data_IF_550093244963
#
_entry.id   IF_550093244963
#
_cell.length_a   1.000
_cell.length_b   1.000
_cell.length_c   1.000
_cell.angle_alpha   90.00
_cell.angle_beta   90.00
_cell.angle_gamma   90.00
#
_symmetry.space_group_name_H-M   'P 1'
#
loop_
_entity.id
_entity.type
_entity.pdbx_description
1 polymer ?
#
# COMPACT_ATOMS: atom_id res chain seq x y z
N UNK A 1 -14.50 3.03 4.06
CA UNK A 1 -16.12 2.76 3.36
C UNK A 1 -16.34 4.03 2.35
N UNK A 2 -17.07 3.42 1.34
CA UNK A 2 -17.86 4.06 0.48
C UNK A 2 -19.15 5.16 1.22
N UNK A 3 -19.52 6.17 0.12
CA UNK A 3 -20.86 6.73 0.54
C UNK A 3 -21.91 5.85 0.61
N UNK A 4 -22.23 4.80 -0.15
CA UNK A 4 -23.11 3.92 0.27
C UNK A 4 -23.02 3.17 1.40
N UNK A 5 -21.75 2.57 1.71
CA UNK A 5 -21.28 1.80 2.86
C UNK A 5 -22.19 2.66 4.48
N UNK A 6 -21.95 3.82 3.73
CA UNK A 6 -21.87 4.94 5.33
C UNK A 6 -23.44 4.63 5.27
N UNK A 7 -23.97 5.25 3.83
CA UNK A 7 -25.66 5.33 4.36
C UNK A 7 -26.24 4.07 4.28
N UNK A 8 -25.95 2.69 4.05
CA UNK A 8 -26.51 1.52 4.82
C UNK A 8 -25.97 1.58 5.97
N UNK A 9 -25.09 1.71 6.94
CA UNK A 9 -24.43 2.35 8.32
C UNK A 9 -25.30 2.98 8.94
N UNK A 10 -26.17 3.98 8.41
CA UNK A 10 -26.47 5.34 9.19
C UNK A 10 -27.77 4.46 8.65
N UNK A 11 -28.29 4.21 8.21
CA UNK A 11 -29.76 3.02 7.67
C UNK A 11 -30.25 2.27 8.85
N UNK A 12 -29.31 1.22 8.88
CA UNK A 12 -29.00 0.06 9.80
C UNK A 12 -29.62 0.91 11.02
N UNK A 13 -28.65 1.57 11.65
CA UNK A 13 -28.88 2.33 13.72
C UNK A 13 -29.75 3.32 13.12
N UNK A 14 -30.38 4.08 12.23
CA UNK A 14 -31.87 4.12 12.25
C UNK A 14 -33.16 3.26 12.03
N UNK A 15 -32.98 1.95 11.82
CA UNK A 15 -33.84 1.11 11.72
C UNK A 15 -33.88 0.04 13.17
N UNK A 16 -32.61 0.28 13.71
CA UNK A 16 -32.49 -0.40 15.28
C UNK A 16 -31.39 -1.51 14.58
N UNK A 17 -31.51 -2.11 13.32
CA UNK A 17 -30.77 -3.19 13.11
C UNK A 17 -29.33 -2.78 13.69
N UNK A 18 -28.76 -1.95 13.88
CA UNK A 18 -27.41 -1.54 14.53
C UNK A 18 -27.67 -0.64 15.94
N UNK A 19 -27.14 -1.06 17.12
CA UNK A 19 -27.16 -0.11 17.67
C UNK A 19 -25.63 0.91 17.43
N UNK A 20 -25.46 1.84 18.22
CA UNK A 20 -24.83 3.05 18.25
C UNK A 20 -23.49 2.78 18.02
N UNK A 21 -23.30 2.20 19.22
CA UNK A 21 -21.98 1.46 19.84
C UNK A 21 -21.92 0.60 18.80
N UNK A 22 -22.44 -0.38 18.37
CA UNK A 22 -21.82 -1.27 16.91
C UNK A 22 -21.65 -0.76 15.57
N UNK A 23 -21.81 0.38 15.37
CA UNK A 23 -21.67 1.53 14.30
C UNK A 23 -20.44 2.79 14.96
N UNK A 24 -20.11 2.87 15.83
CA UNK A 24 -19.02 3.43 16.53
C UNK A 24 -17.41 2.57 16.08
N UNK A 25 -17.83 1.17 16.61
CA UNK A 25 -16.98 -0.17 16.49
C UNK A 25 -16.45 0.31 15.04
N UNK A 26 -17.90 -0.06 13.72
CA UNK A 26 -17.20 0.15 11.96
C UNK A 26 -16.53 1.72 11.85
N UNK A 27 -16.93 2.93 12.64
CA UNK A 27 -16.32 4.10 12.06
C UNK A 27 -15.46 3.95 13.31
N UNK A 28 -14.85 3.32 14.06
CA UNK A 28 -13.42 3.67 15.20
C UNK A 28 -12.35 4.05 14.18
N UNK A 29 -12.09 3.70 12.74
CA UNK A 29 -10.20 3.81 12.26
C UNK A 29 -11.07 4.45 11.50
N UNK A 30 -12.41 5.18 10.77
CA UNK A 30 -12.98 6.22 9.94
C UNK A 30 -12.26 7.32 9.68
N UNK A 31 -11.80 8.22 9.54
CA UNK A 31 -11.43 7.60 7.74
C UNK A 31 -9.80 7.42 7.55
N UNK A 32 -9.17 7.40 8.59
CA UNK A 32 -7.98 7.28 8.89
C UNK A 32 -7.56 6.46 10.51
N UNK A 33 -6.44 5.78 11.18
CA UNK A 33 -5.58 5.17 11.86
C UNK A 33 -4.66 6.02 12.59
N UNK A 34 -4.41 6.59 13.52
CA UNK A 34 -3.34 7.24 13.95
C UNK A 34 -2.86 6.24 14.75
N UNK A 35 -1.23 5.42 14.60
CA UNK A 35 -0.37 5.23 15.53
C UNK A 35 0.04 6.07 16.35
N UNK A 36 -0.21 7.58 16.26
CA UNK A 36 0.98 8.51 17.35
C UNK A 36 2.18 8.95 16.50
N UNK A 37 2.33 7.90 15.54
CA UNK A 37 3.94 8.26 15.20
C UNK A 37 3.60 8.38 13.13
N UNK A 38 2.24 7.90 12.75
CA UNK A 38 1.74 7.75 11.58
C UNK A 38 0.22 7.82 11.41
N UNK A 39 -0.19 8.75 10.69
CA UNK A 39 -1.93 8.49 10.39
C UNK A 39 -1.85 8.47 9.32
N UNK A 40 -2.59 6.89 8.98
CA UNK A 40 -2.93 6.36 7.54
C UNK A 40 -4.22 6.53 7.23
N UNK A 41 -4.20 6.89 5.92
CA UNK A 41 -5.83 7.33 5.18
C UNK A 41 -6.24 5.92 4.32
N UNK A 42 -6.93 5.41 4.62
CA UNK A 42 -7.61 4.17 4.47
C UNK A 42 -8.43 4.31 3.75
N UNK A 43 -8.87 5.74 3.17
CA UNK A 43 -9.81 6.19 2.62
C UNK A 43 -8.85 6.92 0.71
N UNK A 44 -7.74 6.86 0.83
CA UNK A 44 -6.76 7.13 -0.21
C UNK A 44 -7.24 6.03 -1.80
N UNK A 45 -7.43 5.32 -1.58
CA UNK A 45 -7.63 4.18 -2.45
C UNK A 45 -9.15 4.54 -3.21
N UNK A 46 -9.68 4.82 -2.20
CA UNK A 46 -11.54 5.46 -2.76
C UNK A 46 -11.57 6.47 -3.52
N UNK A 47 -10.16 7.51 -2.88
CA UNK A 47 -10.23 8.80 -3.70
C UNK A 47 -9.79 8.67 -4.82
N UNK A 48 -8.62 7.91 -5.25
CA UNK A 48 -7.97 8.54 -5.93
C UNK A 48 -7.26 7.05 -6.76
N UNK A 49 -8.25 6.09 -6.96
CA UNK A 49 -7.68 4.94 -7.15
C UNK A 49 -6.40 3.70 -6.84
N UNK A 50 -5.98 4.92 -5.85
CA UNK A 50 -4.14 3.64 -5.52
C UNK A 50 -4.29 3.97 -3.58
N UNK A 51 -3.83 2.86 -3.44
CA UNK A 51 -3.77 2.89 -2.05
C UNK A 51 -2.85 3.11 -1.24
N UNK A 52 -2.47 3.47 -0.48
CA UNK A 52 -1.53 3.80 0.25
C UNK A 52 0.11 3.65 0.38
N UNK A 53 1.22 4.16 -0.18
CA UNK A 53 1.88 3.49 0.00
C UNK A 53 3.56 3.94 1.15
N UNK A 54 3.87 3.14 1.41
CA UNK A 54 4.92 3.48 2.65
C UNK A 54 5.97 4.06 2.49
N UNK A 55 6.67 4.82 2.94
CA UNK A 55 7.92 5.58 2.72
C UNK A 55 8.38 4.91 4.08
N UNK A 56 9.29 3.88 3.79
CA UNK A 56 10.00 3.22 4.62
C UNK A 56 11.21 3.83 5.10
N UNK A 57 11.85 4.62 4.25
CA UNK A 57 13.38 5.08 4.50
C UNK A 57 12.76 6.00 5.86
N UNK A 58 14.19 6.17 7.32
CA UNK A 58 14.20 7.22 7.98
C UNK A 58 12.95 6.78 9.35
N UNK A 59 12.17 5.54 9.02
CA UNK A 59 10.77 4.75 10.22
C UNK A 59 12.39 3.44 10.78
N UNK A 60 11.53 3.00 11.76
CA UNK A 60 12.25 1.84 12.88
C UNK A 60 11.46 0.72 12.32
N UNK A 61 12.35 -0.55 12.04
CA UNK A 61 11.69 -1.31 11.96
C UNK A 61 9.91 -1.92 12.41
N UNK A 62 10.02 -1.68 13.87
CA UNK A 62 8.95 -1.41 14.48
C UNK A 62 7.55 -0.42 14.02
N UNK A 63 7.88 0.58 13.28
CA UNK A 63 7.34 1.63 12.83
C UNK A 63 6.58 1.01 11.79
N UNK A 64 7.49 0.46 10.84
CA UNK A 64 7.39 -0.54 9.72
C UNK A 64 6.41 -1.61 9.95
N UNK A 65 6.91 -1.96 10.53
CA UNK A 65 5.72 -3.70 11.14
C UNK A 65 4.33 -3.17 11.49
N UNK A 66 4.38 -2.29 12.79
CA UNK A 66 3.00 -1.85 13.11
C UNK A 66 1.97 -0.83 11.75
N UNK A 67 2.98 -0.16 10.33
CA UNK A 67 1.80 0.68 9.67
C UNK A 67 1.39 -0.72 8.70
N UNK A 68 2.22 -1.92 8.34
CA UNK A 68 1.74 -2.77 7.08
C UNK A 68 0.92 -3.65 8.14
N UNK A 69 1.04 -3.77 9.06
CA UNK A 69 -0.44 -4.39 10.70
C UNK A 69 -1.82 -3.63 10.06
N UNK A 70 -1.65 -2.39 10.41
CA UNK A 70 -2.72 -1.57 10.14
C UNK A 70 -3.41 -1.32 8.96
N UNK A 71 -2.49 -1.39 7.79
CA UNK A 71 -3.19 -1.48 6.54
C UNK A 71 -3.64 -2.75 5.80
N UNK A 72 -3.43 -3.31 6.36
CA UNK A 72 -3.31 -4.86 5.58
C UNK A 72 -4.63 -5.29 6.34
N UNK A 73 -4.61 -5.02 7.88
CA UNK A 73 -6.25 -5.43 8.75
C UNK A 73 -7.69 -4.51 7.46
N UNK A 74 -6.97 -3.61 7.33
CA UNK A 74 -8.14 -2.56 6.58
C UNK A 74 -8.36 -2.99 5.04
N UNK A 75 -7.70 -4.40 4.95
CA UNK A 75 -8.23 -4.99 3.82
C UNK A 75 -7.44 -4.46 2.50
N UNK A 76 -6.66 -3.62 2.68
CA UNK A 76 -5.87 -2.87 1.12
C UNK A 76 -4.73 -3.62 1.14
N UNK A 77 -4.67 -3.33 -0.50
CA UNK A 77 -2.68 -3.60 -0.79
C UNK A 77 -1.96 -2.29 -0.19
N UNK A 78 -0.55 -3.18 0.61
CA UNK A 78 0.06 -2.44 1.03
C UNK A 78 0.93 -2.57 0.51
N UNK A 79 2.27 -1.74 -0.15
CA UNK A 79 3.80 -1.54 -0.25
C UNK A 79 4.17 -0.63 0.58
N UNK A 80 5.79 -0.75 0.92
CA UNK A 80 6.42 0.23 1.23
C UNK A 80 8.16 0.33 0.63
N UNK A 81 8.08 1.69 0.17
CA UNK A 81 9.72 1.53 -0.89
C UNK A 81 10.90 2.13 -0.01
N UNK A 82 11.53 1.59 -0.51
CA UNK A 82 12.97 1.96 0.13
C UNK A 82 13.35 1.11 1.99
N UNK A 83 12.45 0.26 1.62
CA UNK A 83 12.59 -0.82 2.98
C UNK A 83 14.06 -0.89 2.97
N UNK A 84 14.54 -1.58 4.23
CA UNK A 84 15.27 -2.61 4.16
C UNK A 84 15.54 -4.18 4.44
N UNK A 85 15.57 -5.45 3.95
CA UNK A 85 15.56 -6.44 4.15
C UNK A 85 15.29 -6.78 5.80
N UNK A 86 15.64 -6.22 6.69
CA UNK A 86 15.52 -6.21 8.54
C UNK A 86 13.80 -5.87 8.29
N UNK A 87 13.31 -4.54 8.41
CA UNK A 87 12.07 -4.58 7.76
C UNK A 87 10.95 -5.27 7.08
N UNK A 88 11.37 -6.06 6.13
CA UNK A 88 10.52 -7.34 5.03
C UNK A 88 10.61 -8.50 6.09
N UNK A 89 11.77 -8.84 6.51
CA UNK A 89 11.72 -10.08 7.77
C UNK A 89 10.59 -9.39 8.84
N UNK A 90 10.72 -7.98 9.76
CA UNK A 90 9.94 -8.00 10.42
C UNK A 90 8.42 -8.03 9.86
N UNK A 91 7.64 -7.16 8.77
CA UNK A 91 6.85 -7.50 8.46
C UNK A 91 6.11 -8.47 7.96
N UNK A 92 7.18 -9.63 7.58
CA UNK A 92 6.76 -11.20 7.29
C UNK A 92 6.15 -12.14 8.24
N UNK A 93 6.42 -12.33 9.38
CA UNK A 93 6.61 -12.36 10.79
C UNK A 93 5.33 -12.72 11.19
N UNK A 94 4.66 -11.63 10.69
CA UNK A 94 2.90 -10.77 10.95
C UNK A 94 1.99 -10.96 9.64
N UNK A 95 2.61 -10.85 8.15
CA UNK A 95 1.92 -10.92 7.51
C UNK A 95 2.96 -11.87 6.76
N UNK A 96 2.58 -13.43 6.65
CA UNK A 96 3.42 -14.48 6.03
C UNK A 96 3.18 -14.09 4.41
N UNK A 97 2.53 -13.19 3.69
CA UNK A 97 2.03 -13.10 2.27
C UNK A 97 2.87 -11.93 1.64
N UNK A 98 3.91 -11.17 2.59
CA UNK A 98 4.53 -10.56 1.96
C UNK A 98 5.92 -11.15 1.37
N UNK A 99 5.85 -9.94 0.23
CA UNK A 99 6.72 -10.29 -0.66
C UNK A 99 8.13 -8.96 -0.81
N UNK A 100 9.38 -9.45 -1.13
CA UNK A 100 10.43 -8.43 -1.01
C UNK A 100 11.03 -8.26 -2.50
N UNK A 101 11.18 -7.36 -2.81
CA UNK A 101 11.95 -6.93 -4.02
C UNK A 101 13.24 -6.10 -4.07
N UNK A 102 14.18 -7.10 -3.80
CA UNK A 102 15.79 -6.52 -3.03
C UNK A 102 16.15 -5.23 -3.72
N UNK A 103 15.95 -4.93 -5.14
CA UNK A 103 16.68 -4.33 -5.77
C UNK A 103 15.65 -2.76 -5.88
N UNK A 104 14.46 -3.11 -5.92
CA UNK A 104 13.59 -2.27 -5.94
C UNK A 104 13.42 -1.39 -4.39
N UNK A 105 14.04 -2.28 -3.58
CA UNK A 105 14.01 -2.31 -1.77
C UNK A 105 12.23 -2.07 -1.68
N UNK A 106 11.16 -2.67 -2.14
CA UNK A 106 10.07 -2.48 -1.73
C UNK A 106 9.72 -3.95 -0.92
N UNK A 107 8.66 -3.82 -0.15
CA UNK A 107 7.97 -4.75 0.59
C UNK A 107 6.47 -4.72 0.16
N UNK A 108 5.73 -5.86 -0.50
CA UNK A 108 4.26 -5.58 -0.80
C UNK A 108 3.64 -6.69 -0.18
N UNK A 109 2.53 -6.35 -0.23
CA UNK A 109 1.52 -7.17 0.67
C UNK A 109 0.33 -7.19 0.07
N UNK A 110 -0.20 -7.74 -1.08
CA UNK A 110 -1.34 -8.07 -1.93
C UNK A 110 -2.54 -8.55 -1.44
N UNK A 111 -3.73 -8.41 -1.28
CA UNK A 111 -5.01 -8.38 -1.40
C UNK A 111 -5.71 -8.47 -2.27
N UNK A 112 -6.00 -7.77 -3.39
CA UNK A 112 -6.46 -7.26 -4.21
C UNK A 112 -5.96 -7.60 -5.63
N UNK A 113 -5.95 -7.90 -6.59
CA UNK A 113 -5.32 -7.73 -8.13
C UNK A 113 -6.09 -6.78 -8.58
N UNK A 114 -5.26 -5.49 -8.94
CA UNK A 114 -5.76 -4.06 -9.23
C UNK A 114 -6.19 -4.35 -10.95
N UNK A 115 -6.50 -3.78 -11.46
CA UNK A 115 -7.22 -3.69 -12.91
C UNK A 115 -5.94 -3.39 -14.02
N UNK A 116 -5.85 -3.97 -15.24
CA UNK A 116 -5.05 -3.83 -15.83
C UNK A 116 -5.08 -3.06 -16.74
N UNK A 117 -4.36 -1.89 -17.26
CA UNK A 117 -4.83 -0.88 -18.44
C UNK A 117 -4.55 -1.74 -19.74
N UNK A 118 -4.68 -1.19 -20.58
CA UNK A 118 -4.45 -2.25 -22.17
C UNK A 118 -2.76 -1.57 -22.69
N UNK A 119 -2.56 -0.31 -21.99
CA UNK A 119 -1.05 0.25 -22.26
C UNK A 119 -0.23 -0.29 -21.46
N UNK A 120 0.91 -0.07 -21.72
CA UNK A 120 2.56 -0.54 -21.02
C UNK A 120 3.09 0.84 -20.50
N UNK A 121 3.73 1.07 -19.44
CA UNK A 121 5.00 2.04 -19.31
C UNK A 121 6.01 1.26 -19.35
N UNK A 122 7.09 2.26 -20.46
CA UNK A 122 9.07 2.28 -20.28
C UNK A 122 9.23 2.51 -19.11
N UNK A 123 9.93 1.90 -18.19
CA UNK A 123 11.16 2.48 -17.43
C UNK A 123 12.38 2.41 -18.01
N UNK A 124 13.29 3.75 -18.23
CA UNK A 124 14.41 3.72 -18.95
C UNK A 124 15.04 4.53 -18.45
N UNK A 125 16.71 3.60 -18.27
CA UNK A 125 17.98 4.14 -17.48
C UNK A 125 19.10 4.37 -18.20
N UNK A 126 19.62 5.65 -18.34
CA UNK A 126 20.99 5.40 -19.13
C UNK A 126 22.25 4.85 -18.46
N UNK A 127 22.34 4.94 -16.79
CA UNK A 127 23.63 3.77 -16.42
C UNK A 127 22.87 3.02 -15.55
N UNK A 128 23.63 2.01 -15.16
CA UNK A 128 24.02 0.93 -13.96
C UNK A 128 22.89 1.55 -12.93
N UNK A 129 24.14 3.13 -12.41
CA UNK A 129 23.54 3.34 -10.93
C UNK A 129 22.45 3.43 -10.63
N UNK A 130 21.59 3.81 -12.00
CA UNK A 130 19.88 4.20 -11.69
C UNK A 130 19.23 3.33 -11.97
N UNK A 131 19.65 2.03 -11.79
CA UNK A 131 19.10 0.65 -11.83
C UNK A 131 17.77 0.67 -10.60
N UNK A 132 18.40 0.52 -9.33
CA UNK A 132 17.68 0.54 -8.09
C UNK A 132 16.62 1.56 -7.94
N UNK A 133 16.39 2.76 -8.56
CA UNK A 133 15.46 3.72 -8.60
C UNK A 133 15.02 3.52 -9.87
N UNK A 134 15.04 3.02 -10.63
CA UNK A 134 13.91 2.56 -12.21
C UNK A 134 13.68 1.04 -11.66
N UNK A 135 14.15 0.24 -10.31
CA UNK A 135 13.25 -0.96 -9.86
C UNK A 135 12.20 -0.14 -9.79
N UNK A 136 12.65 0.20 -8.68
CA UNK A 136 11.35 1.02 -7.42
C UNK A 136 10.16 1.67 -8.33
N UNK A 137 10.59 2.46 -9.25
CA UNK A 137 10.20 3.24 -10.31
C UNK A 137 8.91 1.78 -10.64
N UNK A 138 9.49 0.78 -11.75
CA UNK A 138 8.94 0.01 -12.50
C UNK A 138 7.86 -1.76 -11.05
N UNK A 139 8.47 -1.86 -10.50
CA UNK A 139 7.94 -2.85 -9.60
C UNK A 139 6.85 -1.68 -8.80
N UNK A 140 6.77 -0.70 -8.65
CA UNK A 140 5.61 0.10 -8.17
C UNK A 140 4.73 -0.01 -8.91
N UNK A 141 4.93 0.44 -10.48
CA UNK A 141 3.56 0.41 -11.69
C UNK A 141 3.08 -0.72 -11.95
N UNK A 142 3.63 -2.06 -11.61
CA UNK A 142 3.11 -3.41 -11.32
C UNK A 142 2.63 -3.19 -10.34
N UNK A 143 2.61 -3.28 -9.08
CA UNK A 143 2.07 -3.63 -7.82
C UNK A 143 0.82 -2.59 -8.06
N UNK A 144 0.09 -1.31 -8.96
CA UNK A 144 -0.40 -0.75 -9.35
C UNK A 144 -1.05 -1.41 -10.70
N UNK A 145 -1.03 -2.61 -11.34
CA UNK A 145 -1.53 -3.07 -12.32
C UNK A 145 -1.12 -2.89 -13.83
N UNK A 146 -0.08 -1.88 -13.73
CA UNK A 146 0.69 -1.73 -14.94
C UNK A 146 1.99 -2.89 -16.01
N UNK A 147 1.49 -2.89 -17.12
CA UNK A 147 2.99 -4.07 -17.62
C UNK A 147 4.00 -2.72 -17.61
N UNK A 148 5.21 -3.29 -17.38
CA UNK A 148 6.53 -2.48 -17.37
C UNK A 148 7.27 -3.03 -18.39
N UNK A 149 8.04 -2.31 -19.40
CA UNK A 149 9.02 -2.70 -19.62
C UNK A 149 9.90 -1.59 -19.53
N UNK A 150 11.39 -2.72 -18.89
CA UNK A 150 12.59 -2.27 -18.24
C UNK A 150 13.67 -2.47 -19.40
N UNK A 151 13.98 -0.88 -19.56
CA UNK A 151 15.12 -0.65 -20.84
C UNK A 151 16.56 -0.14 -19.89
N UNK A 152 17.83 -0.72 -19.64
CA UNK A 152 18.53 -0.76 -18.88
C UNK A 152 19.81 -0.20 -19.77
N UNK A 153 20.46 0.69 -19.28
CA UNK A 153 21.68 0.98 -20.14
C UNK A 153 21.49 1.39 -21.74
N UNK A 154 20.62 2.43 -21.69
CA UNK A 154 19.98 2.99 -22.81
C UNK A 154 20.95 3.78 -23.72
N UNK A 155 22.24 3.91 -22.83
CA UNK A 155 23.51 4.21 -23.61
C UNK A 155 23.35 6.00 -23.57
N UNK A 156 23.74 6.76 -22.86
CA UNK A 156 24.90 8.28 -23.15
C UNK A 156 25.92 7.95 -22.22
N UNK A 157 27.21 7.58 -22.89
CA UNK A 157 28.65 7.69 -22.36
C UNK A 157 28.83 9.06 -22.40
#
# INVERSE_FOLDING_TARGET
MTVKEIEKLLSEVKSGTKSIEEALEVLRYFPYTDLGFARLDHHRETRTGYPEIVYCAGKTVEQVKEIFRALALAGNNVFGTRATEEMYNAVREILPSAVYYPVARIISVRKKEPEKPETSIAVITAGTSDIPVAEEAAVTAELLGNDVVRIYDAGVA
#
